data_IF_569548055484
#
_entry.id   IF_569548055484
#
_cell.length_a   1.000
_cell.length_b   1.000
_cell.length_c   1.000
_cell.angle_alpha   90.00
_cell.angle_beta   90.00
_cell.angle_gamma   90.00
#
_symmetry.space_group_name_H-M   'P 1'
#
loop_
_entity.id
_entity.type
_entity.pdbx_description
1 polymer ?
#
# COMPACT_ATOMS: atom_id res chain seq x y z
N UNK A 1 -10.88 -9.04 -5.48
CA UNK A 1 -11.59 -7.78 -4.70
C UNK A 1 -10.32 -7.13 -4.27
N UNK A 2 -9.91 -5.61 -5.08
CA UNK A 2 -8.89 -5.04 -4.68
C UNK A 2 -9.46 -4.04 -3.56
N UNK A 3 -8.31 -3.00 -2.94
CA UNK A 3 -8.85 -1.83 -2.08
C UNK A 3 -9.88 -0.63 -2.95
N UNK A 4 -9.43 -0.55 -4.01
CA UNK A 4 -10.07 0.70 -4.88
C UNK A 4 -11.65 0.19 -5.08
N UNK A 5 -11.75 -1.08 -5.12
CA UNK A 5 -13.58 -1.65 -5.75
C UNK A 5 -14.24 -1.70 -4.31
N UNK A 6 -13.21 -1.87 -3.33
CA UNK A 6 -13.82 -1.77 -1.54
C UNK A 6 -14.21 -0.26 -1.94
N UNK A 7 -13.34 0.41 -2.06
CA UNK A 7 -13.40 1.93 -1.09
C UNK A 7 -14.56 2.74 -2.39
N UNK A 8 -14.76 2.30 -3.72
CA UNK A 8 -15.42 2.72 -4.54
C UNK A 8 -17.29 2.24 -4.42
N UNK A 9 -17.28 1.31 -3.44
CA UNK A 9 -18.72 0.80 -2.93
C UNK A 9 -18.64 0.95 -1.47
N UNK A 10 -18.03 2.09 -0.82
CA UNK A 10 -18.29 2.91 0.15
C UNK A 10 -17.55 1.88 1.47
N UNK A 11 -16.79 0.57 1.32
CA UNK A 11 -16.41 -0.42 2.41
C UNK A 11 -15.28 0.31 3.12
N UNK A 12 -14.79 0.52 4.21
CA UNK A 12 -13.65 0.45 4.69
C UNK A 12 -12.72 -0.55 5.15
N UNK A 13 -12.11 -1.28 4.30
CA UNK A 13 -11.35 -2.58 4.36
C UNK A 13 -10.79 -2.56 5.74
N UNK A 14 -10.06 -4.02 6.57
CA UNK A 14 -8.66 -3.79 7.55
C UNK A 14 -7.63 -3.56 7.04
N UNK A 15 -7.80 -3.15 5.84
CA UNK A 15 -6.36 -2.78 5.29
C UNK A 15 -6.30 -1.06 5.92
N UNK A 16 -7.66 -0.14 5.14
CA UNK A 16 -7.53 1.19 5.28
C UNK A 16 -7.38 1.32 7.07
N UNK A 17 -8.25 0.74 8.06
CA UNK A 17 -8.18 1.30 9.48
C UNK A 17 -6.73 0.75 9.75
N UNK A 18 -5.98 0.07 9.16
CA UNK A 18 -5.05 -0.26 9.86
C UNK A 18 -3.56 1.21 9.38
N UNK A 19 -4.08 1.13 7.91
CA UNK A 19 -3.17 2.48 7.72
C UNK A 19 -3.70 3.91 8.33
N UNK A 20 -4.99 3.98 8.25
CA UNK A 20 -5.63 5.60 9.06
C UNK A 20 -4.72 5.23 10.68
N UNK A 21 -4.71 4.35 10.71
CA UNK A 21 -4.43 4.04 12.78
C UNK A 21 -3.16 4.69 12.56
N UNK A 22 -2.01 4.13 11.41
CA UNK A 22 -0.52 4.33 11.32
C UNK A 22 -0.41 5.64 11.14
N UNK A 23 -1.12 6.80 10.18
CA UNK A 23 -1.30 7.82 10.28
C UNK A 23 -1.68 8.50 11.15
N UNK A 24 -2.62 8.36 11.33
CA UNK A 24 -3.48 9.21 12.47
C UNK A 24 -3.91 10.24 12.21
N UNK A 25 -5.09 9.43 11.32
CA UNK A 25 -5.91 10.38 10.47
C UNK A 25 -7.06 8.89 10.52
N UNK A 26 -8.48 9.37 9.98
CA UNK A 26 -9.88 8.83 10.00
C UNK A 26 -9.95 8.01 8.88
N UNK A 27 -10.06 6.34 9.23
CA UNK A 27 -10.74 5.38 8.16
C UNK A 27 -11.50 5.82 7.05
N UNK A 28 -12.27 6.58 6.88
CA UNK A 28 -13.17 7.45 5.96
C UNK A 28 -12.42 8.24 4.97
N UNK A 29 -11.22 9.35 5.74
CA UNK A 29 -9.75 9.95 4.90
C UNK A 29 -9.07 9.23 3.91
N UNK A 30 -8.79 7.67 4.04
CA UNK A 30 -8.13 6.34 4.05
C UNK A 30 -8.93 6.25 2.48
N UNK A 31 -10.17 5.63 2.61
CA UNK A 31 -11.13 5.08 2.29
C UNK A 31 -11.81 5.88 0.54
N UNK A 32 -11.74 7.45 1.30
CA UNK A 32 -12.29 8.34 0.28
C UNK A 32 -11.29 8.68 -0.86
N UNK A 33 -9.63 8.70 -0.14
CA UNK A 33 -9.06 9.05 -0.84
C UNK A 33 -8.16 7.63 -1.88
N UNK A 34 -8.48 6.64 -1.79
CA UNK A 34 -8.60 5.36 -2.00
C UNK A 34 -9.37 5.30 -3.24
N UNK A 35 -10.70 5.44 -2.93
CA UNK A 35 -11.89 5.07 -4.20
C UNK A 35 -11.54 6.63 -5.02
N UNK A 36 -11.14 8.15 -4.94
CA UNK A 36 -10.53 8.86 -5.95
C UNK A 36 -8.98 8.98 -6.68
N UNK A 37 -8.28 8.13 -6.27
CA UNK A 37 -7.19 7.62 -6.15
C UNK A 37 -5.97 8.22 -6.11
N UNK A 38 -6.10 9.04 -5.18
CA UNK A 38 -4.60 9.78 -4.67
C UNK A 38 -4.38 8.93 -3.13
N UNK A 39 -4.76 7.92 -2.78
CA UNK A 39 -4.31 7.22 -2.13
C UNK A 39 -4.00 5.65 -2.39
N UNK A 40 -2.91 5.07 -2.78
CA UNK A 40 -3.08 3.58 -2.68
C UNK A 40 -2.27 2.59 -1.79
N UNK A 41 -3.16 1.50 -1.65
CA UNK A 41 -2.80 0.75 -0.48
C UNK A 41 -2.31 -0.80 -1.34
N UNK A 42 -0.85 -0.78 -1.28
CA UNK A 42 -0.58 -2.01 -1.75
C UNK A 42 -0.67 -3.19 -1.02
N UNK A 43 -1.68 -4.24 -1.21
CA UNK A 43 -2.26 -5.30 -0.42
C UNK A 43 -2.47 -6.59 -1.44
N UNK A 44 -1.38 -6.96 -1.81
CA UNK A 44 -1.43 -8.28 -2.73
C UNK A 44 -1.53 -9.50 -1.32
N UNK A 45 -2.64 -10.31 -2.34
CA UNK A 45 -3.28 -11.25 -0.99
C UNK A 45 -2.42 -12.44 -0.87
N UNK A 46 -1.68 -12.52 -1.52
CA UNK A 46 -0.65 -13.62 -2.09
C UNK A 46 0.49 -12.98 -0.33
N UNK A 47 0.09 -11.98 0.16
CA UNK A 47 1.47 -11.35 0.90
C UNK A 47 1.25 -11.68 2.09
N UNK A 48 1.08 -12.72 3.00
CA UNK A 48 0.47 -12.61 4.33
C UNK A 48 0.88 -12.23 5.40
N UNK A 49 1.95 -11.73 5.55
CA UNK A 49 3.01 -11.37 6.76
C UNK A 49 3.37 -9.47 6.37
N UNK A 50 2.08 -9.30 5.15
CA UNK A 50 2.76 -7.43 4.99
C UNK A 50 1.74 -6.47 6.50
N UNK A 51 2.19 -5.79 6.49
CA UNK A 51 2.16 -5.02 7.33
C UNK A 51 1.53 -3.77 6.23
N UNK A 52 0.11 -3.73 6.43
CA UNK A 52 -0.47 -2.58 4.81
C UNK A 52 0.40 -1.02 5.32
N UNK A 53 0.56 -0.33 4.55
CA UNK A 53 0.74 1.30 4.39
C UNK A 53 0.32 1.99 3.16
N UNK A 54 -0.35 2.97 3.26
CA UNK A 54 -1.07 4.12 2.29
C UNK A 54 0.41 4.87 2.03
N UNK A 55 0.51 5.30 0.35
CA UNK A 55 0.94 6.29 -0.67
C UNK A 55 -0.05 7.13 -0.89
N UNK A 56 0.20 8.06 -0.46
CA UNK A 56 -0.79 9.78 -1.35
C UNK A 56 -0.39 10.52 -0.71
N UNK A 57 -1.44 11.32 -1.24
CA UNK A 57 -1.52 13.13 -0.67
C UNK A 57 -2.04 12.52 0.97
N UNK A 58 -1.59 13.57 1.34
CA UNK A 58 -1.91 14.08 2.75
C UNK A 58 -1.62 12.88 3.97
N UNK A 59 -0.97 11.90 3.64
CA UNK A 59 -0.38 10.71 4.20
C UNK A 59 1.08 11.17 4.55
N UNK A 60 2.17 10.61 5.52
CA UNK A 60 3.32 11.71 5.43
C UNK A 60 4.33 10.34 4.53
N UNK A 61 5.50 11.19 3.76
CA UNK A 61 6.18 10.70 2.35
C UNK A 61 6.77 9.31 2.90
N UNK A 62 6.97 8.75 1.69
CA UNK A 62 7.38 7.35 1.78
C UNK A 62 8.35 7.35 0.88
N UNK A 63 9.80 6.48 1.48
CA UNK A 63 10.44 5.79 0.50
C UNK A 63 10.97 4.91 0.47
N UNK A 64 11.17 4.55 -1.03
CA UNK A 64 11.38 2.89 -1.60
C UNK A 64 12.91 2.70 -1.73
N UNK A 65 13.11 1.69 -1.35
CA UNK A 65 14.31 0.76 -1.42
C UNK A 65 15.20 -0.55 -2.47
N UNK A 66 15.56 -0.03 -3.55
CA UNK A 66 15.80 -0.97 -4.55
C UNK A 66 16.87 -2.19 -3.98
N UNK A 67 16.70 -3.41 -4.09
CA UNK A 67 17.52 -4.61 -3.29
C UNK A 67 17.52 -5.22 -4.03
N UNK A 68 19.21 -6.04 -4.64
CA UNK A 68 19.28 -7.48 -5.29
C UNK A 68 20.63 -7.13 -5.61
N UNK A 69 21.30 -8.29 -6.00
CA UNK A 69 22.54 -8.60 -6.57
C UNK A 69 22.50 -9.35 -7.65
N UNK A 70 23.69 -8.53 -8.74
CA UNK A 70 23.60 -9.18 -9.87
C UNK A 70 24.32 -10.36 -9.98
N UNK A 71 23.61 -11.07 -10.68
CA UNK A 71 24.01 -12.60 -10.96
C UNK A 71 25.33 -12.76 -11.40
N UNK A 72 26.69 -12.97 -10.59
CA UNK A 72 27.92 -12.83 -11.34
C UNK A 72 27.82 -14.33 -12.19
N UNK A 73 27.64 -14.58 -13.06
CA UNK A 73 28.30 -15.75 -13.79
C UNK A 73 29.72 -15.82 -13.71
N UNK A 74 30.26 -16.12 -13.21
CA UNK A 74 32.00 -16.63 -13.73
C UNK A 74 31.75 -17.08 -14.85
N UNK A 75 32.45 -16.42 -16.29
CA UNK A 75 33.00 -16.94 -17.42
C UNK A 75 34.66 -17.40 -17.04
N UNK A 76 34.50 -18.36 -16.65
CA UNK A 76 36.34 -18.71 -16.65
C UNK A 76 36.32 -19.33 -18.11
N UNK A 77 36.99 -18.38 -18.98
CA UNK A 77 37.91 -18.53 -20.15
C UNK A 77 39.24 -19.42 -19.77
#
# INVERSE_FOLDING_TARGET
MTQLELAKEGIISPQMEVVARYEGVEAEFIRQGVAEGIIVIPANTKHTSLVPRGIGQGLKTKVNANIGAPLQIDFCN
#
